data_IF_615189964515
#
_entry.id   IF_615189964515
#
_cell.length_a   1.000
_cell.length_b   1.000
_cell.length_c   1.000
_cell.angle_alpha   90.00
_cell.angle_beta   90.00
_cell.angle_gamma   90.00
#
_symmetry.space_group_name_H-M   'P 1'
#
loop_
_entity.id
_entity.type
_entity.pdbx_description
1 polymer ?
#
# COMPACT_ATOMS: atom_id res chain seq x y z
N UNK A 1 -8.34 15.69 -17.03
CA UNK A 1 -7.74 16.14 -15.76
C UNK A 1 -7.99 17.81 -15.71
N UNK A 2 -8.36 17.88 -14.85
CA UNK A 2 -8.29 19.52 -14.31
C UNK A 2 -6.71 19.85 -14.04
N UNK A 3 -6.44 21.18 -14.22
CA UNK A 3 -4.87 21.50 -14.20
C UNK A 3 -5.53 22.36 -12.91
N UNK A 4 -6.34 23.61 -13.09
CA UNK A 4 -6.60 24.38 -12.02
C UNK A 4 -7.90 24.16 -10.86
N UNK A 5 -7.57 24.18 -9.55
CA UNK A 5 -9.15 24.03 -8.78
C UNK A 5 -8.62 24.14 -7.44
N UNK A 6 -9.23 24.26 -6.86
CA UNK A 6 -9.17 24.95 -4.73
C UNK A 6 -10.43 24.89 -4.30
N UNK A 7 -10.23 24.81 -3.02
CA UNK A 7 -11.76 24.54 -2.21
C UNK A 7 -12.68 25.22 -2.73
N UNK A 8 -12.52 26.35 -3.46
CA UNK A 8 -13.56 27.32 -4.08
C UNK A 8 -14.12 27.49 -5.62
N UNK A 9 -12.76 26.16 -6.21
CA UNK A 9 -12.35 27.06 -7.74
C UNK A 9 -12.56 25.49 -8.12
N UNK A 10 -13.27 25.47 -9.83
CA UNK A 10 -13.70 24.47 -10.30
C UNK A 10 -14.01 23.55 -9.73
N UNK A 11 -14.61 23.36 -8.53
CA UNK A 11 -15.52 22.53 -7.76
C UNK A 11 -17.17 21.67 -8.56
N UNK A 12 -17.09 21.10 -8.38
CA UNK A 12 -18.29 20.27 -8.95
C UNK A 12 -19.20 19.70 -8.00
N UNK A 13 -18.52 19.34 -7.15
CA UNK A 13 -19.12 19.16 -5.72
C UNK A 13 -18.40 18.97 -4.71
N UNK A 14 -18.71 18.86 -3.29
CA UNK A 14 -17.87 18.69 -2.25
C UNK A 14 -18.79 17.80 -1.26
N UNK A 15 -18.40 16.74 -0.68
CA UNK A 15 -18.96 16.18 0.51
C UNK A 15 -18.15 15.78 1.84
N UNK A 16 -18.82 16.01 2.61
CA UNK A 16 -18.16 15.89 4.12
C UNK A 16 -17.83 14.30 4.04
N UNK A 17 -17.01 13.82 5.04
CA UNK A 17 -17.30 12.61 4.92
C UNK A 17 -16.13 12.00 6.36
N UNK A 18 -15.86 10.93 7.05
CA UNK A 18 -15.05 10.94 8.33
C UNK A 18 -13.79 10.48 7.84
N UNK A 19 -12.95 10.53 8.38
CA UNK A 19 -11.44 10.36 8.08
C UNK A 19 -11.18 8.90 7.21
N UNK A 20 -10.08 8.65 6.88
CA UNK A 20 -9.75 7.25 6.37
C UNK A 20 -8.71 7.45 5.33
N UNK A 21 -7.82 6.40 4.96
CA UNK A 21 -6.46 6.35 4.05
C UNK A 21 -6.85 5.99 2.75
N UNK A 22 -8.05 4.83 2.84
CA UNK A 22 -8.87 4.50 1.24
C UNK A 22 -8.42 5.45 0.54
N UNK A 23 -8.17 5.14 -0.86
CA UNK A 23 -7.96 5.50 -2.11
C UNK A 23 -9.83 5.01 -2.57
N UNK A 24 -9.94 5.90 -3.53
CA UNK A 24 -11.44 5.48 -4.19
C UNK A 24 -11.56 4.41 -5.30
N UNK A 25 -12.74 3.31 -5.04
CA UNK A 25 -13.29 2.64 -5.99
C UNK A 25 -14.67 3.26 -6.86
N UNK A 26 -13.67 3.42 -8.02
CA UNK A 26 -14.76 3.98 -8.72
C UNK A 26 -15.34 3.40 -9.80
N UNK A 27 -16.71 3.05 -9.91
CA UNK A 27 -17.58 2.14 -11.19
C UNK A 27 -18.49 2.76 -11.45
N UNK A 28 -18.61 3.29 -13.36
CA UNK A 28 -19.93 3.98 -12.94
C UNK A 28 -20.56 5.19 -12.68
N UNK A 29 -21.51 5.04 -11.82
CA UNK A 29 -21.64 6.82 -10.90
C UNK A 29 -21.73 5.86 -9.82
N UNK A 30 -20.30 5.36 -9.13
CA UNK A 30 -20.28 4.68 -8.05
C UNK A 30 -19.18 5.00 -7.06
N UNK A 31 -18.67 5.53 -6.33
CA UNK A 31 -17.62 6.04 -5.47
C UNK A 31 -17.66 5.12 -4.23
N UNK A 32 -17.00 3.98 -4.29
CA UNK A 32 -16.59 3.59 -2.82
C UNK A 32 -15.52 3.63 -2.05
N UNK A 33 -15.56 3.98 -0.52
CA UNK A 33 -14.64 4.02 0.33
C UNK A 33 -14.46 3.67 1.36
N UNK A 34 -13.88 3.27 2.20
CA UNK A 34 -13.56 3.30 3.51
C UNK A 34 -13.33 4.09 4.22
N UNK A 35 -14.04 4.04 5.96
CA UNK A 35 -14.08 5.14 6.67
C UNK A 35 -13.77 5.27 7.89
N UNK A 36 -13.00 5.62 8.90
CA UNK A 36 -13.12 5.63 10.88
C UNK A 36 -13.51 6.50 10.95
N UNK A 37 -14.68 6.00 12.00
CA UNK A 37 -15.02 6.97 12.79
C UNK A 37 -15.07 6.54 14.34
N UNK A 38 -15.41 7.32 15.65
CA UNK A 38 -15.15 7.15 16.96
C UNK A 38 -16.02 6.19 17.52
N UNK A 39 -16.58 5.41 16.51
CA UNK A 39 -17.37 4.11 17.18
C UNK A 39 -16.74 2.94 16.43
N UNK A 40 -16.12 2.85 15.38
CA UNK A 40 -15.21 1.86 14.47
C UNK A 40 -15.20 2.25 12.99
N UNK A 41 -15.42 1.33 12.14
CA UNK A 41 -15.16 1.62 10.62
C UNK A 41 -16.37 1.14 9.62
N UNK A 42 -16.58 1.88 8.94
CA UNK A 42 -17.58 2.44 7.97
C UNK A 42 -16.97 1.97 6.23
N UNK A 43 -18.05 1.61 5.46
CA UNK A 43 -17.99 1.65 3.84
C UNK A 43 -18.73 2.49 3.72
N UNK A 44 -18.59 3.19 2.67
CA UNK A 44 -19.52 4.56 2.51
C UNK A 44 -19.47 4.08 0.52
N UNK A 45 -20.65 4.73 0.33
CA UNK A 45 -21.24 4.63 -1.44
C UNK A 45 -21.52 5.84 -1.70
N UNK A 46 -20.74 6.71 -2.53
CA UNK A 46 -21.20 8.27 -3.04
C UNK A 46 -21.53 8.25 -4.45
N UNK A 47 -22.52 9.12 -4.59
CA UNK A 47 -23.07 9.09 -6.16
C UNK A 47 -22.28 10.11 -6.56
N UNK A 48 -21.32 9.42 -7.81
CA UNK A 48 -20.67 10.31 -8.34
C UNK A 48 -20.71 11.64 -9.19
N UNK A 49 -21.97 11.93 -9.34
CA UNK A 49 -22.22 12.93 -10.35
C UNK A 49 -22.91 14.24 -9.62
N UNK A 50 -23.20 13.69 -8.40
CA UNK A 50 -24.18 14.76 -7.11
C UNK A 50 -23.22 14.68 -5.93
N UNK A 51 -22.24 13.91 -5.73
CA UNK A 51 -21.28 13.77 -4.34
C UNK A 51 -22.46 13.12 -3.45
N UNK A 52 -23.68 12.86 -3.37
CA UNK A 52 -24.35 12.77 -2.75
C UNK A 52 -23.84 11.22 -1.90
N UNK A 53 -24.04 11.36 -0.79
CA UNK A 53 -23.95 9.85 0.14
C UNK A 53 -25.15 8.93 -0.57
N UNK A 54 -25.18 7.79 -0.77
CA UNK A 54 -26.26 6.98 -1.43
C UNK A 54 -26.62 5.89 -0.02
N UNK A 55 -25.47 5.72 0.51
CA UNK A 55 -25.38 4.59 1.89
C UNK A 55 -24.18 4.76 2.71
N UNK A 56 -24.35 4.25 4.36
CA UNK A 56 -23.35 3.72 4.99
C UNK A 56 -23.59 2.30 5.74
N UNK A 57 -22.09 1.62 5.73
CA UNK A 57 -22.31 0.60 6.32
C UNK A 57 -21.43 0.64 7.84
N UNK A 58 -22.25 0.96 8.87
CA UNK A 58 -20.91 0.95 9.70
C UNK A 58 -20.63 -0.08 10.45
N UNK A 59 -19.68 -0.17 11.05
CA UNK A 59 -19.02 -1.69 11.86
C UNK A 59 -18.39 -1.28 13.26
N UNK A 60 -19.02 -1.68 14.41
CA UNK A 60 -18.49 -1.22 15.76
C UNK A 60 -17.16 -2.17 16.35
N UNK A 61 -16.26 -1.62 16.41
CA UNK A 61 -14.80 -2.23 16.61
C UNK A 61 -14.39 -2.12 17.99
N UNK A 62 -13.98 -3.00 18.74
CA UNK A 62 -13.40 -2.74 20.12
C UNK A 62 -12.52 -1.86 19.98
N UNK A 63 -12.58 -1.09 21.37
CA UNK A 63 -11.51 -0.12 21.57
C UNK A 63 -10.08 -0.04 21.68
N UNK A 64 -9.79 -0.87 21.82
CA UNK A 64 -8.24 -1.63 21.82
C UNK A 64 -7.72 -1.62 20.38
N UNK A 65 -8.55 -2.04 19.78
CA UNK A 65 -8.29 -1.88 17.77
C UNK A 65 -7.99 -0.16 18.12
N UNK A 66 -8.98 0.49 18.18
CA UNK A 66 -8.67 1.98 17.89
C UNK A 66 -7.88 2.37 18.21
N UNK A 67 -6.54 1.88 19.57
CA UNK A 67 -5.73 2.17 20.20
C UNK A 67 -4.08 1.78 19.33
N UNK A 68 -4.48 0.61 18.74
CA UNK A 68 -3.42 -0.25 18.07
C UNK A 68 -2.28 0.11 17.34
N UNK A 69 -2.38 2.25 16.42
CA UNK A 69 -1.53 2.67 15.83
C UNK A 69 -1.88 2.40 14.42
N UNK A 70 -2.19 3.47 13.59
CA UNK A 70 -2.60 3.40 12.54
C UNK A 70 -4.01 3.47 12.09
N UNK A 71 -4.80 3.78 11.23
CA UNK A 71 -6.23 4.25 10.14
C UNK A 71 -6.24 3.09 10.48
N UNK A 72 -7.96 2.15 10.71
CA UNK A 72 -8.07 0.90 10.29
C UNK A 72 -9.32 0.95 9.21
N UNK A 73 -9.44 2.26 8.55
CA UNK A 73 -9.62 2.63 6.91
C UNK A 73 -8.77 2.94 6.09
N UNK A 74 -7.76 1.96 6.02
CA UNK A 74 -6.68 2.24 4.63
C UNK A 74 -7.29 1.54 3.53
N UNK A 75 -7.61 0.54 3.67
CA UNK A 75 -8.07 -0.35 2.32
C UNK A 75 -9.19 0.03 1.54
N UNK A 76 -8.57 0.04 0.06
CA UNK A 76 -9.15 0.38 -0.42
C UNK A 76 -10.14 -0.80 -1.26
N UNK A 77 -11.34 -0.14 -1.45
CA UNK A 77 -12.56 -1.22 -1.80
C UNK A 77 -12.12 -1.91 -3.12
N UNK A 78 -12.81 -2.73 -4.00
CA UNK A 78 -12.51 -2.96 -5.26
C UNK A 78 -14.01 -3.91 -5.33
N UNK A 79 -14.43 -3.54 -7.10
CA UNK A 79 -15.78 -3.77 -6.96
C UNK A 79 -15.15 -5.19 -8.80
N UNK A 80 -16.21 -5.89 -9.19
CA UNK A 80 -16.65 -5.81 -10.49
C UNK A 80 -17.73 -5.75 -11.20
N UNK A 81 -18.35 -4.49 -10.57
CA UNK A 81 -19.88 -3.69 -11.14
C UNK A 81 -21.12 -4.61 -10.79
N UNK A 82 -21.41 -5.47 -9.84
CA UNK A 82 -22.08 -5.95 -8.75
C UNK A 82 -22.45 -5.93 -7.37
N UNK A 83 -21.07 -6.32 -7.25
CA UNK A 83 -20.97 -6.35 -5.57
C UNK A 83 -19.35 -5.43 -5.40
N UNK A 84 -19.37 -4.77 -4.21
CA UNK A 84 -18.51 -4.05 -3.89
C UNK A 84 -17.80 -5.11 -2.34
N UNK A 85 -16.36 -5.24 -2.71
CA UNK A 85 -15.80 -5.66 -1.19
C UNK A 85 -14.74 -5.30 -0.71
N UNK A 86 -14.67 -5.16 0.64
CA UNK A 86 -13.63 -4.09 1.83
C UNK A 86 -13.30 -5.11 2.31
N UNK A 87 -12.24 -4.71 2.55
CA UNK A 87 -10.97 -5.79 4.07
C UNK A 87 -10.91 -4.87 5.33
N UNK A 88 -11.21 -4.94 6.54
CA UNK A 88 -10.70 -3.95 7.49
C UNK A 88 -10.12 -5.03 8.37
N UNK A 89 -8.73 -4.71 8.98
CA UNK A 89 -7.88 -6.24 9.32
C UNK A 89 -9.06 -6.50 10.22
N UNK A 90 -9.59 -5.22 11.53
CA UNK A 90 -10.65 -6.05 13.01
C UNK A 90 -11.32 -6.28 12.30
N UNK A 91 -12.20 -6.86 11.27
CA UNK A 91 -13.46 -7.66 10.67
C UNK A 91 -12.74 -8.80 9.92
N UNK A 92 -12.52 -8.28 8.70
CA UNK A 92 -11.73 -8.72 7.78
C UNK A 92 -13.04 -8.94 6.06
N UNK A 93 -12.58 -9.63 5.65
CA UNK A 93 -13.37 -9.48 4.18
C UNK A 93 -15.04 -9.29 4.56
N UNK A 94 -15.23 -8.72 3.41
CA UNK A 94 -16.90 -7.93 3.47
C UNK A 94 -17.32 -8.00 1.87
N UNK A 95 -18.32 -8.32 1.54
CA UNK A 95 -19.00 -8.34 0.23
C UNK A 95 -20.62 -7.37 0.46
N UNK A 96 -20.67 -6.55 -0.28
CA UNK A 96 -22.07 -5.97 -0.60
C UNK A 96 -22.83 -5.85 -1.68
N UNK A 97 -23.97 -6.09 -1.91
CA UNK A 97 -24.73 -4.96 -2.93
C UNK A 97 -23.96 -3.98 -3.63
N UNK A 98 -24.02 -3.27 -4.84
CA UNK A 98 -24.16 -2.01 -4.86
C UNK A 98 -24.98 -1.06 -4.14
N UNK A 99 -26.13 -1.74 -3.57
CA UNK A 99 -27.13 -1.04 -2.00
C UNK A 99 -26.47 -1.03 -0.78
N UNK A 100 -25.66 -1.62 -1.25
CA UNK A 100 -24.84 -1.57 0.38
C UNK A 100 -25.76 -2.88 1.23
N UNK A 101 -26.05 -3.69 0.62
CA UNK A 101 -26.97 -5.03 1.66
C UNK A 101 -25.96 -5.82 1.59
N UNK A 102 -24.88 -6.78 3.00
CA UNK A 102 -24.54 -7.35 2.98
C UNK A 102 -24.45 -8.83 2.12
N UNK A 103 -23.84 -9.14 1.45
CA UNK A 103 -23.72 -10.52 0.90
C UNK A 103 -23.40 -11.69 2.08
N UNK A 104 -21.94 -11.49 2.09
CA UNK A 104 -21.34 -12.42 2.78
C UNK A 104 -20.27 -11.89 3.71
N UNK A 105 -20.01 -12.33 4.84
CA UNK A 105 -18.62 -11.98 5.75
C UNK A 105 -17.52 -12.85 5.90
N UNK A 106 -16.48 -13.02 6.19
CA UNK A 106 -15.50 -14.05 6.20
C UNK A 106 -14.36 -13.22 7.39
N UNK A 107 -15.01 -13.51 8.60
CA UNK A 107 -13.60 -12.89 9.73
C UNK A 107 -12.61 -13.61 9.48
N UNK A 108 -11.65 -12.70 9.75
CA UNK A 108 -9.91 -12.97 9.92
C UNK A 108 -9.40 -12.46 10.96
N UNK A 109 -8.24 -13.28 11.51
CA UNK A 109 -7.55 -12.66 12.60
C UNK A 109 -7.26 -11.41 12.68
N UNK A 110 -7.50 -10.64 13.42
CA UNK A 110 -6.61 -9.25 13.49
C UNK A 110 -5.32 -9.25 12.97
N UNK A 111 -4.78 -8.47 12.33
CA UNK A 111 -3.15 -9.09 12.09
C UNK A 111 -2.50 -7.96 13.00
N UNK A 112 -1.38 -8.80 13.41
CA UNK A 112 -0.24 -7.94 14.00
C UNK A 112 0.73 -7.34 13.79
N UNK A 113 0.81 -5.95 13.93
CA UNK A 113 1.55 -4.86 13.11
C UNK A 113 1.31 -3.30 13.74
N UNK A 114 2.18 -3.05 14.17
CA UNK A 114 2.69 -1.44 14.51
C UNK A 114 2.00 -0.81 13.62
N UNK A 115 1.30 -1.02 12.14
CA UNK A 115 1.03 0.59 11.46
C UNK A 115 -0.49 -0.15 11.17
N UNK A 116 -0.98 -0.86 11.45
CA UNK A 116 -2.28 -1.49 11.22
C UNK A 116 -2.08 -1.69 9.44
N UNK A 117 -3.25 -2.19 8.42
CA UNK A 117 -3.64 -2.93 7.47
C UNK A 117 -3.27 -1.93 6.33
N UNK A 118 -2.30 -2.09 5.54
CA UNK A 118 -2.16 -1.07 4.22
C UNK A 118 -2.26 -2.25 2.62
N UNK A 119 -2.40 -2.94 2.83
CA UNK A 119 -3.03 -3.76 1.62
C UNK A 119 -4.29 -3.93 1.45
N UNK A 120 -4.61 -4.03 0.44
CA UNK A 120 -6.00 -3.86 -0.55
C UNK A 120 -6.51 -5.23 -0.56
N UNK A 121 -7.85 -5.94 -1.13
CA UNK A 121 -8.34 -6.89 -2.03
C UNK A 121 -7.91 -6.70 -3.31
N UNK A 122 -7.62 -7.82 -3.81
CA UNK A 122 -7.52 -8.03 -5.22
C UNK A 122 -8.35 -8.30 -6.05
N UNK A 123 -9.24 -8.32 -7.30
CA UNK A 123 -10.01 -9.48 -7.95
C UNK A 123 -8.95 -9.86 -9.34
N UNK A 124 -9.44 -11.35 -9.23
CA UNK A 124 -8.94 -11.90 -10.07
C UNK A 124 -9.87 -12.88 -10.45
N UNK A 125 -10.57 -12.51 -11.98
CA UNK A 125 -11.90 -12.74 -12.44
C UNK A 125 -12.80 -12.99 -11.20
N UNK A 126 -13.60 -14.08 -10.81
CA UNK A 126 -14.57 -14.69 -10.10
C UNK A 126 -13.76 -14.98 -8.64
N UNK A 127 -12.66 -14.86 -8.21
CA UNK A 127 -11.65 -14.87 -6.85
C UNK A 127 -11.44 -13.09 -6.12
N UNK A 128 -11.24 -13.24 -5.10
CA UNK A 128 -10.59 -12.47 -4.49
C UNK A 128 -9.41 -12.82 -3.67
N UNK A 129 -8.26 -12.02 -4.02
CA UNK A 129 -6.81 -12.21 -3.21
C UNK A 129 -6.69 -11.23 -2.03
N UNK A 130 -6.46 -11.65 -1.12
CA UNK A 130 -5.83 -10.82 -0.45
C UNK A 130 -4.42 -11.17 0.35
N UNK A 131 -3.37 -10.18 0.30
CA UNK A 131 -1.87 -10.41 0.82
C UNK A 131 -1.85 -9.76 2.51
N UNK A 132 -1.74 -10.78 3.66
CA UNK A 132 -1.69 -10.31 4.81
C UNK A 132 -0.24 -10.56 5.56
N UNK A 133 0.44 -9.98 5.07
CA UNK A 133 2.35 -9.96 5.39
C UNK A 133 1.97 -9.08 7.21
N UNK A 134 2.25 -9.42 8.44
CA UNK A 134 2.27 -9.40 9.35
C UNK A 134 3.21 -9.30 10.49
N UNK A 135 3.49 -9.11 11.14
CA UNK A 135 4.77 -9.45 12.46
C UNK A 135 5.42 -10.64 12.38
N UNK A 136 4.38 -11.36 12.13
CA UNK A 136 4.32 -13.26 12.23
C UNK A 136 3.24 -13.83 11.76
N UNK A 137 3.48 -14.91 10.95
CA UNK A 137 2.30 -15.93 10.84
C UNK A 137 1.50 -14.64 9.45
N UNK A 138 2.44 -14.50 8.44
CA UNK A 138 1.73 -13.85 7.10
C UNK A 138 1.94 -14.65 6.30
N UNK A 139 0.12 -14.24 5.72
CA UNK A 139 -0.15 -15.61 4.03
C UNK A 139 -0.93 -14.75 3.38
N UNK A 140 -1.04 -15.42 1.97
CA UNK A 140 -1.74 -14.93 0.95
C UNK A 140 -2.80 -15.77 0.68
N UNK A 141 -4.29 -15.37 0.54
CA UNK A 141 -5.35 -16.00 0.84
C UNK A 141 -6.56 -15.45 -0.46
N UNK A 142 -6.59 -16.59 -1.11
CA UNK A 142 -7.41 -16.26 -2.25
C UNK A 142 -8.94 -17.07 -1.52
N UNK A 143 -9.78 -16.39 -2.02
CA UNK A 143 -11.24 -16.88 -2.04
C UNK A 143 -12.16 -16.61 -3.23
N UNK A 144 -13.40 -17.14 -2.89
CA UNK A 144 -14.33 -17.02 -4.28
C UNK A 144 -15.16 -15.75 -3.94
N UNK A 145 -15.43 -15.21 -4.66
CA UNK A 145 -15.69 -13.50 -4.85
C UNK A 145 -17.50 -13.60 -4.14
N UNK A 146 -17.60 -14.58 -4.37
CA UNK A 146 -19.40 -14.70 -4.42
C UNK A 146 -19.91 -15.20 -2.80
N UNK A 147 -18.84 -16.34 -2.53
CA UNK A 147 -18.93 -16.60 -1.17
C UNK A 147 -18.60 -16.49 0.10
N UNK A 148 -17.40 -16.19 -0.37
CA UNK A 148 -16.09 -15.49 0.79
C UNK A 148 -15.19 -16.62 0.95
N UNK A 149 -15.67 -18.33 0.70
CA UNK A 149 -15.36 -19.35 0.99
C UNK A 149 -13.80 -19.68 -0.10
N UNK A 150 -12.72 -19.84 1.22
CA UNK A 150 -11.53 -20.07 0.90
C UNK A 150 -11.01 -21.13 -0.15
N UNK A 151 -10.50 -20.92 -1.60
CA UNK A 151 -9.69 -22.00 -2.74
C UNK A 151 -8.76 -22.29 -1.74
N UNK A 152 -7.86 -21.18 -1.31
CA UNK A 152 -6.65 -21.62 -0.80
C UNK A 152 -5.48 -20.42 0.28
N UNK A 153 -5.22 -20.58 1.54
CA UNK A 153 -4.19 -20.02 1.82
C UNK A 153 -3.09 -20.45 1.84
N UNK A 154 -1.91 -19.65 1.73
CA UNK A 154 -0.52 -19.66 1.36
C UNK A 154 0.03 -19.46 2.66
N UNK A 155 0.61 -20.25 3.86
CA UNK A 155 1.58 -19.34 4.32
C UNK A 155 2.78 -18.76 3.95
N UNK A 156 3.81 -17.85 4.32
CA UNK A 156 4.55 -17.35 3.81
C UNK A 156 5.74 -16.67 5.04
N UNK A 157 6.28 -17.82 5.36
CA UNK A 157 6.81 -17.90 6.24
C UNK A 157 8.36 -16.61 6.15
N UNK A 158 8.87 -15.86 7.17
CA UNK A 158 9.89 -15.55 6.56
C UNK A 158 9.52 -13.89 5.38
N UNK A 159 8.46 -13.69 5.53
CA UNK A 159 7.87 -12.10 5.17
C UNK A 159 7.37 -12.11 7.00
N UNK A 160 7.46 -10.45 6.90
CA UNK A 160 7.06 -9.68 8.01
C UNK A 160 6.56 -8.26 7.74
N UNK A 161 6.10 -7.52 7.93
CA UNK A 161 5.63 -6.46 7.66
C UNK A 161 5.51 -5.92 6.11
N UNK A 162 4.43 -6.11 5.28
CA UNK A 162 4.66 -5.96 4.10
C UNK A 162 3.17 -5.31 4.25
N UNK A 163 2.88 -3.97 3.15
CA UNK A 163 2.00 -3.42 3.33
C UNK A 163 1.23 -3.51 1.77
N UNK A 164 1.95 -3.62 0.78
CA UNK A 164 2.06 -3.76 -0.78
C UNK A 164 0.71 -4.52 -1.12
N UNK A 165 -0.11 -3.99 -1.81
CA UNK A 165 -0.97 -4.50 -2.76
C UNK A 165 -1.01 -5.02 -3.87
N UNK A 166 -1.15 -6.75 -3.85
CA UNK A 166 -0.88 -7.49 -4.79
C UNK A 166 -0.86 -7.26 -6.16
N UNK A 167 0.05 -7.60 -7.22
CA UNK A 167 -0.31 -7.20 -8.63
C UNK A 167 -0.53 -8.45 -9.24
N UNK A 168 -1.37 -8.27 -10.47
CA UNK A 168 -1.58 -9.53 -11.56
C UNK A 168 -1.17 -9.60 -12.65
N UNK A 169 -0.48 -10.55 -13.01
CA UNK A 169 0.24 -10.79 -14.07
C UNK A 169 -0.11 -11.98 -14.68
N UNK A 170 -0.45 -12.10 -16.20
CA UNK A 170 -0.39 -10.96 -17.98
C UNK A 170 -1.99 -10.10 -16.97
N UNK A 171 -1.92 -8.41 -17.36
CA UNK A 171 -2.70 -8.03 -16.94
C UNK A 171 -4.31 -8.34 -17.97
N UNK A 172 -4.13 -9.16 -18.72
CA UNK A 172 -5.36 -9.51 -19.38
C UNK A 172 -5.74 -10.80 -19.09
N UNK A 173 -4.80 -12.15 -18.86
CA UNK A 173 -5.19 -13.10 -18.26
C UNK A 173 -4.21 -13.25 -17.32
N UNK A 174 -4.62 -13.31 -16.14
CA UNK A 174 -4.09 -13.01 -14.97
C UNK A 174 -3.70 -14.92 -14.57
N UNK A 175 -2.69 -15.18 -14.30
CA UNK A 175 -1.61 -16.64 -14.12
C UNK A 175 -1.01 -16.27 -13.03
N UNK A 176 -0.73 -15.52 -12.44
CA UNK A 176 0.30 -15.32 -11.21
C UNK A 176 -0.27 -13.74 -10.48
N UNK A 177 0.09 -13.66 -9.28
CA UNK A 177 0.15 -12.37 -8.42
C UNK A 177 1.24 -12.32 -8.13
N UNK A 178 1.77 -11.33 -8.18
CA UNK A 178 2.88 -10.73 -8.02
C UNK A 178 2.96 -10.46 -6.58
N UNK A 179 3.41 -10.74 -5.10
CA UNK A 179 3.42 -9.75 -4.10
C UNK A 179 5.03 -9.57 -3.18
N UNK A 180 5.18 -8.89 -2.97
CA UNK A 180 6.87 -7.73 -2.94
C UNK A 180 6.34 -7.89 -1.09
N UNK A 181 7.67 -8.39 -0.60
CA UNK A 181 7.83 -8.00 0.86
C UNK A 181 8.77 -8.00 1.21
N UNK A 182 9.28 -8.78 3.08
CA UNK A 182 10.77 -8.80 3.07
C UNK A 182 11.69 -9.39 2.09
N UNK A 183 12.68 -8.31 1.86
CA UNK A 183 13.33 -8.47 0.68
C UNK A 183 13.38 -9.21 -0.21
N UNK A 184 12.06 -9.60 -0.70
CA UNK A 184 12.06 -10.00 -1.83
C UNK A 184 11.21 -9.93 -2.73
N UNK A 185 10.55 -9.80 -3.72
CA UNK A 185 9.74 -10.36 -4.73
C UNK A 185 9.21 -11.59 -4.85
N UNK A 186 7.98 -12.27 -4.81
CA UNK A 186 7.12 -13.73 -5.59
C UNK A 186 6.25 -13.67 -6.73
N UNK A 187 6.26 -14.27 -7.29
CA UNK A 187 5.27 -14.82 -8.29
C UNK A 187 4.72 -15.94 -7.39
N UNK A 188 2.93 -15.53 -7.06
CA UNK A 188 2.63 -17.03 -6.42
C UNK A 188 1.37 -17.52 -7.95
N UNK A 189 1.51 -18.92 -8.17
CA UNK A 189 0.19 -19.41 -8.99
C UNK A 189 -1.13 -18.95 -8.25
N UNK A 190 -1.81 -18.14 -9.44
CA UNK A 190 -3.22 -18.11 -8.92
C UNK A 190 -4.06 -19.29 -8.94
N UNK A 191 -4.15 -20.08 -9.15
CA UNK A 191 -4.27 -21.62 -9.39
C UNK A 191 -4.27 -22.37 -8.01
N UNK A 192 -2.86 -22.57 -7.92
CA UNK A 192 -2.79 -23.35 -6.59
C UNK A 192 -1.96 -22.32 -5.71
N UNK A 193 -1.94 -21.57 -5.50
CA UNK A 193 -1.15 -20.64 -4.44
C UNK A 193 0.45 -20.79 -3.83
N UNK A 194 0.95 -21.68 -4.86
CA UNK A 194 2.35 -22.07 -4.34
C UNK A 194 3.47 -21.20 -5.22
N UNK A 195 4.59 -20.57 -4.81
CA UNK A 195 5.64 -20.14 -5.30
C UNK A 195 6.18 -20.65 -6.48
N UNK A 196 5.78 -19.75 -7.57
CA UNK A 196 6.64 -20.06 -9.02
C UNK A 196 7.97 -19.84 -9.21
N UNK A 197 8.67 -18.47 -8.45
CA UNK A 197 9.40 -17.70 -8.57
C UNK A 197 9.73 -17.05 -7.26
N UNK A 198 11.06 -16.33 -6.91
CA UNK A 198 11.58 -15.42 -6.12
C UNK A 198 12.57 -14.63 -6.52
N UNK A 199 12.48 -13.51 -6.40
CA UNK A 199 13.19 -12.42 -6.87
C UNK A 199 14.12 -11.73 -5.53
N UNK A 200 15.58 -11.32 -4.81
CA UNK A 200 15.77 -11.05 -3.85
C UNK A 200 16.33 -9.93 -4.24
N UNK A 201 16.84 -8.67 -2.98
CA UNK A 201 17.68 -7.99 -3.46
C UNK A 201 16.49 -6.24 -3.30
N UNK A 202 15.73 -6.61 -2.52
CA UNK A 202 14.63 -5.66 -2.01
C UNK A 202 15.02 -5.04 -0.83
N UNK A 203 14.04 -3.81 -0.36
CA UNK A 203 14.20 -3.77 1.31
C UNK A 203 13.43 -4.72 2.05
N UNK A 204 13.95 -4.64 3.47
CA UNK A 204 13.32 -5.49 4.66
C UNK A 204 11.53 -5.06 4.53
N UNK A 205 11.13 -4.05 4.77
CA UNK A 205 9.97 -3.46 4.67
C UNK A 205 9.56 -2.56 3.18
N UNK A 206 8.37 -3.24 2.72
CA UNK A 206 7.64 -2.62 1.22
C UNK A 206 6.36 -2.33 1.83
N UNK A 207 6.46 -1.00 1.07
CA UNK A 207 4.74 -0.41 1.55
C UNK A 207 4.56 -0.55 -0.16
N UNK A 208 5.37 0.22 -0.81
CA UNK A 208 4.92 0.38 -2.47
C UNK A 208 4.14 -1.21 -2.92
N UNK A 209 3.24 -1.10 -3.52
CA UNK A 209 3.11 -2.29 -4.26
C UNK A 209 3.40 -2.38 -5.40
N UNK A 210 3.83 -3.44 -6.12
CA UNK A 210 4.54 -3.99 -7.27
C UNK A 210 3.19 -3.40 -8.50
N UNK A 211 4.09 -2.60 -9.48
CA UNK A 211 3.37 -2.15 -10.62
C UNK A 211 3.68 -2.70 -12.00
N UNK A 212 2.46 -3.19 -12.76
CA UNK A 212 2.48 -3.93 -13.74
C UNK A 212 2.82 -2.84 -15.18
N UNK A 213 3.69 -2.71 -15.75
CA UNK A 213 3.51 -2.14 -17.29
C UNK A 213 3.43 -3.02 -17.94
N UNK A 214 3.82 -2.65 -19.46
CA UNK A 214 3.34 -3.13 -20.74
C UNK A 214 4.02 -5.32 -20.69
N UNK A 215 5.80 -4.69 -20.26
CA UNK A 215 6.25 -6.05 -20.64
C UNK A 215 7.15 -6.13 -19.24
N UNK A 216 7.11 -5.14 -18.53
CA UNK A 216 8.17 -5.03 -17.07
C UNK A 216 7.04 -5.34 -16.02
N UNK A 217 7.83 -5.26 -14.61
CA UNK A 217 6.69 -5.53 -13.66
C UNK A 217 8.04 -4.58 -12.69
N UNK A 218 7.48 -3.72 -12.36
CA UNK A 218 8.51 -2.37 -11.49
C UNK A 218 8.07 -2.96 -9.69
N UNK A 219 9.06 -3.32 -8.82
CA UNK A 219 8.61 -3.66 -7.68
C UNK A 219 9.97 -3.43 -6.72
N UNK A 220 9.98 -2.58 -5.31
CA UNK A 220 10.82 -1.89 -4.79
C UNK A 220 10.08 -0.71 -4.53
N UNK A 221 11.30 0.19 -3.13
CA UNK A 221 11.37 0.73 -2.58
C UNK A 221 12.23 1.31 -1.82
N UNK A 222 12.22 1.85 -0.56
CA UNK A 222 13.26 2.78 0.50
C UNK A 222 12.49 2.20 1.60
N UNK A 223 13.52 1.78 2.74
CA UNK A 223 13.27 2.09 4.00
C UNK A 223 14.58 2.26 4.82
N UNK A 224 14.20 2.88 6.31
CA UNK A 224 15.98 3.30 6.55
C UNK A 224 15.89 1.87 7.05
N UNK A 225 17.48 2.09 7.66
CA UNK A 225 18.42 1.03 8.24
C UNK A 225 18.83 -0.07 6.98
N UNK A 226 18.63 0.19 5.50
CA UNK A 226 18.42 -0.84 4.73
C UNK A 226 20.13 -1.17 4.73
N UNK A 227 20.89 -2.52 4.34
CA UNK A 227 22.01 -2.38 4.41
C UNK A 227 23.36 -2.39 5.50
N UNK A 228 22.73 -2.01 6.58
CA UNK A 228 23.51 -1.39 7.60
C UNK A 228 22.37 -1.75 9.11
N UNK A 229 23.37 -2.69 9.82
CA UNK A 229 22.94 -3.50 10.98
C UNK A 229 23.72 -2.25 12.23
N UNK A 230 22.68 -1.27 12.58
CA UNK A 230 23.29 -0.81 13.78
C UNK A 230 22.90 -0.98 14.72
N UNK A 231 22.37 -2.85 15.04
CA UNK A 231 21.59 -3.31 15.77
C UNK A 231 22.71 -3.73 17.31
N UNK A 232 22.53 -3.44 18.17
CA UNK A 232 23.52 -3.97 19.04
C UNK A 232 23.57 -5.70 19.22
N UNK A 233 24.66 -6.20 19.49
CA UNK A 233 24.84 -7.36 19.78
C UNK A 233 24.08 -8.10 20.38
N UNK A 234 23.44 -9.55 20.69
CA UNK A 234 22.97 -9.81 21.48
C UNK A 234 23.55 -10.23 23.00
N UNK A 235 24.38 -10.21 22.84
CA UNK A 235 25.47 -10.44 24.07
C UNK A 235 25.14 -9.34 25.17
N UNK A 236 25.45 -7.73 24.66
CA UNK A 236 25.36 -6.66 25.15
C UNK A 236 23.68 -6.37 25.45
N UNK A 237 22.79 -7.23 24.82
CA UNK A 237 21.76 -6.44 25.43
C UNK A 237 21.46 -7.82 26.60
N UNK A 238 21.87 -8.79 26.31
CA UNK A 238 21.75 -9.89 27.73
C UNK A 238 22.44 -8.89 29.21
N UNK A 239 23.54 -8.64 28.74
CA UNK A 239 24.37 -7.92 29.44
C UNK A 239 23.33 -6.71 30.37
N UNK A 240 22.97 -6.00 29.35
CA UNK A 240 22.04 -4.90 29.65
C UNK A 240 20.66 -5.10 30.58
N UNK A 241 20.03 -6.22 30.13
CA UNK A 241 18.79 -6.54 30.21
C UNK A 241 18.50 -7.72 31.25
N UNK A 242 19.06 -8.99 31.00
CA UNK A 242 19.26 -10.15 31.71
C UNK A 242 19.23 -10.08 32.86
N UNK A 243 17.94 -10.37 33.44
CA UNK A 243 18.23 -10.27 35.13
C UNK A 243 18.50 -11.77 35.77
N UNK A 244 17.39 -12.73 34.99
CA UNK A 244 17.33 -13.77 35.79
C UNK A 244 18.12 -14.56 34.83
N UNK A 245 19.23 -14.15 34.32
CA UNK A 245 20.01 -14.88 33.38
C UNK A 245 19.91 -16.24 32.81
N UNK A 246 18.51 -16.48 32.23
CA UNK A 246 18.25 -17.72 31.49
C UNK A 246 18.37 -17.63 30.00
N UNK A 247 19.66 -16.49 29.75
CA UNK A 247 20.04 -16.09 27.97
C UNK A 247 19.29 -15.36 27.03
N UNK A 248 17.69 -15.49 27.17
CA UNK A 248 16.87 -15.03 26.78
C UNK A 248 16.35 -13.28 27.42
N UNK A 249 15.46 -13.04 26.58
CA UNK A 249 14.69 -11.38 26.79
C UNK A 249 13.58 -11.61 27.06
N UNK A 250 12.60 -11.13 27.96
CA UNK A 250 11.69 -10.95 28.18
C UNK A 250 11.15 -9.57 27.71
N UNK A 251 9.89 -9.13 27.90
CA UNK A 251 9.30 -7.93 27.10
C UNK A 251 10.04 -6.67 28.49
N UNK A 252 9.68 -7.36 29.72
CA UNK A 252 10.73 -6.24 30.74
C UNK A 252 12.10 -6.16 31.00
N UNK A 253 12.39 -6.69 30.59
CA UNK A 253 14.14 -6.94 30.66
C UNK A 253 14.61 -6.23 28.99
N UNK A 254 13.76 -6.85 28.21
CA UNK A 254 14.21 -5.74 26.83
C UNK A 254 14.38 -4.46 26.80
N UNK A 255 16.25 -4.20 26.86
CA UNK A 255 16.42 -2.56 27.08
C UNK A 255 15.76 -1.86 26.22
N UNK A 256 15.79 -0.57 26.91
CA UNK A 256 15.08 0.43 26.36
C UNK A 256 16.23 0.54 24.47
N UNK A 257 15.16 1.01 23.79
CA UNK A 257 15.45 0.97 22.42
C UNK A 257 15.05 0.11 21.62
N UNK A 258 15.67 -0.64 20.13
CA UNK A 258 14.91 -1.35 19.06
C UNK A 258 14.54 -2.43 19.74
N UNK A 259 14.91 -3.31 20.54
CA UNK A 259 14.81 -4.75 21.49
C UNK A 259 13.11 -4.68 21.81
N UNK A 260 13.39 -3.54 22.83
CA UNK A 260 11.79 -2.81 23.47
C UNK A 260 10.64 -2.60 22.42
N UNK A 261 10.99 -1.78 21.66
CA UNK A 261 10.14 -1.15 20.83
C UNK A 261 9.34 -1.80 19.68
N UNK A 262 10.50 -3.00 19.53
CA UNK A 262 9.82 -3.97 18.30
C UNK A 262 9.61 -5.29 18.88
N UNK A 263 9.55 -5.68 20.00
CA UNK A 263 9.87 -6.74 20.61
C UNK A 263 8.57 -8.06 20.19
N UNK A 264 7.67 -7.35 19.62
CA UNK A 264 6.42 -8.34 18.94
C UNK A 264 7.22 -8.39 17.36
N UNK A 265 7.70 -7.91 17.25
CA UNK A 265 8.18 -7.88 15.65
C UNK A 265 8.98 -9.29 16.01
N UNK A 266 9.90 -9.27 17.04
CA UNK A 266 11.13 -9.68 17.33
C UNK A 266 10.90 -11.68 17.86
N UNK A 267 10.00 -11.18 18.52
CA UNK A 267 9.66 -12.54 19.15
C UNK A 267 8.08 -13.40 18.24
N UNK A 268 9.30 -13.91 16.97
CA UNK A 268 8.40 -14.95 16.27
C UNK A 268 7.46 -15.63 16.54
N UNK A 269 7.95 -16.57 17.07
CA UNK A 269 7.74 -17.65 17.60
C UNK A 269 6.02 -17.54 18.79
N UNK A 270 6.49 -16.48 19.22
CA UNK A 270 5.33 -15.66 20.33
C UNK A 270 5.28 -16.20 21.48
N UNK A 271 6.41 -16.90 21.88
CA UNK A 271 6.52 -17.35 23.30
C UNK A 271 6.65 -16.46 24.82
N UNK A 272 6.85 -14.92 24.49
CA UNK A 272 7.44 -13.83 25.44
C UNK A 272 8.36 -13.58 25.56
N UNK A 273 9.48 -14.18 24.51
CA UNK A 273 11.01 -14.23 24.78
C UNK A 273 11.57 -13.57 23.67
N UNK A 274 12.39 -13.04 23.73
CA UNK A 274 13.48 -12.34 22.56
C UNK A 274 14.60 -13.24 22.86
N UNK A 275 14.70 -14.41 21.60
CA UNK A 275 15.76 -15.46 21.74
C UNK A 275 17.48 -14.69 20.82
N UNK A 276 18.45 -15.43 21.27
CA UNK A 276 19.63 -15.58 20.64
C UNK A 276 19.00 -15.20 18.51
N UNK A 277 18.93 -16.51 18.75
CA UNK A 277 18.42 -17.02 17.26
C UNK A 277 17.23 -16.32 16.76
N UNK A 278 16.03 -15.18 17.31
CA UNK A 278 15.49 -14.15 16.80
C UNK A 278 15.78 -13.23 16.55
N UNK A 279 16.80 -12.99 17.27
CA UNK A 279 17.79 -11.55 16.86
C UNK A 279 18.52 -11.38 15.87
N UNK A 280 19.25 -12.55 15.84
CA UNK A 280 20.63 -12.27 14.70
C UNK A 280 19.64 -13.03 13.42
N UNK A 281 18.21 -13.33 13.43
CA UNK A 281 17.56 -13.21 12.33
C UNK A 281 17.36 -12.22 11.88
N UNK A 282 16.88 -11.35 12.90
CA UNK A 282 16.29 -9.66 12.68
C UNK A 282 17.29 -9.05 11.83
N UNK A 283 18.68 -9.27 13.01
CA UNK A 283 19.81 -8.51 12.33
C UNK A 283 20.24 -9.04 10.89
N UNK A 284 20.17 -10.30 10.11
CA UNK A 284 20.43 -10.74 9.19
C UNK A 284 19.42 -9.98 7.88
N UNK A 285 18.23 -10.05 8.07
CA UNK A 285 17.43 -9.24 7.47
C UNK A 285 17.54 -7.95 7.39
N UNK A 286 17.86 -6.89 8.61
CA UNK A 286 18.65 -5.57 8.08
C UNK A 286 20.23 -6.01 6.96
N UNK A 287 20.80 -6.67 7.46
CA UNK A 287 22.15 -7.07 6.62
C UNK A 287 21.69 -7.71 5.10
N UNK A 288 20.62 -7.98 4.96
CA UNK A 288 20.47 -8.07 3.23
C UNK A 288 19.68 -7.33 2.71
N UNK A 289 18.89 -6.31 3.54
CA UNK A 289 18.47 -5.51 3.08
C UNK A 289 19.17 -4.44 2.03
N UNK A 290 18.25 -4.05 0.97
CA UNK A 290 18.70 -3.02 -0.12
C UNK A 290 17.23 -2.72 -0.75
N UNK A 291 18.37 -1.27 -0.61
CA UNK A 291 17.23 -0.06 -0.89
C UNK A 291 17.03 -0.18 -2.60
N UNK A 292 15.92 -0.29 -3.20
CA UNK A 292 15.93 -0.81 -4.73
C UNK A 292 14.75 -0.63 -5.68
N UNK A 293 14.63 -0.19 -6.48
CA UNK A 293 13.97 -0.53 -7.49
C UNK A 293 14.20 -1.76 -8.66
N UNK A 294 13.58 -2.77 -9.03
CA UNK A 294 13.79 -4.01 -9.59
C UNK A 294 12.28 -3.82 -11.11
N UNK A 295 13.33 -3.56 -12.38
CA UNK A 295 12.56 -3.78 -13.17
C UNK A 295 12.43 -5.14 -13.65
N UNK A 296 11.74 -6.43 -13.15
CA UNK A 296 11.58 -7.31 -13.46
C UNK A 296 11.03 -7.96 -14.75
N UNK A 297 11.67 -8.62 -15.66
CA UNK A 297 10.97 -9.44 -17.32
C UNK A 297 10.30 -10.91 -16.79
N UNK A 298 9.05 -10.86 -16.65
CA UNK A 298 8.99 -12.43 -16.57
C UNK A 298 8.91 -13.21 -18.05
N UNK A 299 9.48 -14.50 -17.89
CA UNK A 299 9.34 -15.40 -19.47
C UNK A 299 8.27 -15.23 -19.84
N UNK A 300 7.71 -16.20 -21.20
CA UNK A 300 6.41 -16.30 -21.70
C UNK A 300 5.76 -17.08 -21.01
N UNK A 301 5.82 -18.23 -20.05
CA UNK A 301 5.30 -18.74 -19.48
C UNK A 301 5.03 -18.59 -18.00
N UNK A 302 5.81 -17.10 -17.77
CA UNK A 302 5.42 -16.72 -16.26
C UNK A 302 6.32 -17.80 -15.39
N UNK A 303 6.89 -18.47 -15.82
CA UNK A 303 7.94 -19.67 -14.80
C UNK A 303 8.90 -18.83 -13.75
N UNK A 304 9.88 -17.98 -14.91
CA UNK A 304 10.77 -17.47 -14.33
C UNK A 304 10.93 -15.80 -14.33
N UNK A 305 11.84 -15.77 -14.17
CA UNK A 305 11.87 -13.84 -13.88
C UNK A 305 13.21 -13.52 -14.02
N UNK A 306 13.74 -12.53 -14.74
CA UNK A 306 14.89 -11.71 -14.68
C UNK A 306 14.49 -10.76 -14.10
N UNK A 307 15.61 -10.04 -13.87
CA UNK A 307 16.17 -8.45 -13.32
C UNK A 307 16.75 -7.59 -14.64
N UNK A 308 15.78 -6.69 -15.36
CA UNK A 308 16.11 -5.85 -16.45
C UNK A 308 16.98 -5.28 -16.27
N UNK A 309 16.65 -4.54 -14.56
CA UNK A 309 17.53 -3.13 -14.60
C UNK A 309 17.17 -3.00 -12.81
N UNK A 310 18.30 -2.46 -12.16
CA UNK A 310 18.28 -2.48 -11.03
C UNK A 310 18.68 -0.50 -10.55
N UNK A 311 17.67 0.14 -9.70
CA UNK A 311 18.18 1.80 -9.82
C UNK A 311 18.05 1.67 -8.17
N UNK A 312 18.35 2.60 -7.72
CA UNK A 312 18.76 2.99 -6.23
C UNK A 312 18.71 4.00 -5.50
N UNK A 313 18.67 4.94 -6.23
CA UNK A 313 18.56 6.27 -6.31
C UNK A 313 17.24 7.26 -5.94
N UNK A 314 16.73 8.35 -5.08
CA UNK A 314 15.56 9.08 -4.94
C UNK A 314 14.60 7.92 -4.65
N UNK A 315 14.27 7.02 -4.42
CA UNK A 315 13.08 6.08 -4.03
C UNK A 315 12.16 6.80 -3.42
N UNK A 316 10.95 6.09 -3.24
CA UNK A 316 9.62 6.50 -2.44
C UNK A 316 9.79 5.49 -1.10
N UNK A 317 9.31 5.49 -0.07
CA UNK A 317 9.38 4.90 1.06
C UNK A 317 7.75 4.43 1.52
N UNK A 318 6.37 5.14 0.82
CA UNK A 318 5.35 4.88 0.87
C UNK A 318 4.49 5.00 -0.45
N UNK A 319 4.58 6.55 -1.32
CA UNK A 319 4.02 6.24 -2.29
C UNK A 319 4.71 4.93 -3.35
N UNK A 320 3.71 4.04 -4.25
CA UNK A 320 3.95 3.64 -4.93
C UNK A 320 4.28 4.18 -6.61
N UNK A 321 5.22 3.60 -7.28
CA UNK A 321 5.58 4.06 -8.54
C UNK A 321 4.81 3.80 -9.45
N UNK A 322 4.25 5.02 -10.70
CA UNK A 322 3.75 4.86 -11.96
C UNK A 322 4.62 4.51 -12.90
N UNK A 323 4.17 3.43 -13.58
CA UNK A 323 4.27 3.54 -14.88
C UNK A 323 3.57 3.89 -15.64
N UNK A 324 4.05 5.27 -16.80
CA UNK A 324 3.10 5.69 -17.35
C UNK A 324 3.58 6.33 -18.77
N UNK A 325 3.16 6.15 -20.39
CA UNK A 325 3.95 6.29 -21.27
C UNK A 325 5.17 6.02 -21.42
N UNK A 326 5.61 4.65 -20.98
CA UNK A 326 7.27 4.50 -21.47
C UNK A 326 8.06 5.33 -20.15
N UNK A 327 7.46 5.65 -18.84
CA UNK A 327 8.40 6.49 -17.99
C UNK A 327 7.77 5.95 -16.71
N UNK A 328 8.75 5.32 -15.55
CA UNK A 328 8.28 5.24 -14.45
C UNK A 328 8.69 6.76 -13.34
N UNK A 329 7.49 7.44 -13.14
CA UNK A 329 7.51 8.39 -12.01
C UNK A 329 7.78 7.81 -10.73
N UNK A 330 8.70 8.40 -9.76
CA UNK A 330 8.99 8.33 -8.62
C UNK A 330 8.89 9.56 -7.80
N UNK A 331 8.42 9.39 -6.50
CA UNK A 331 8.23 10.72 -5.62
C UNK A 331 8.45 10.54 -4.36
N UNK A 332 9.40 11.04 -3.54
CA UNK A 332 9.65 11.01 -2.39
C UNK A 332 9.08 12.42 -1.07
N UNK A 333 8.93 12.00 -0.26
CA UNK A 333 8.91 13.34 0.83
C UNK A 333 9.78 14.76 0.42
N UNK A 334 9.83 15.32 0.67
CA UNK A 334 9.86 16.88 0.28
C UNK A 334 9.23 17.61 -1.00
N UNK A 335 8.76 16.52 -1.73
CA UNK A 335 8.10 17.01 -2.94
C UNK A 335 9.27 16.67 -4.53
N UNK A 336 10.18 15.84 -3.90
CA UNK A 336 11.18 15.12 -4.76
C UNK A 336 10.64 13.95 -5.90
N UNK A 337 10.95 14.67 -7.34
CA UNK A 337 10.20 13.39 -8.52
C UNK A 337 11.76 13.19 -8.94
N UNK A 338 11.66 11.83 -8.99
CA UNK A 338 12.69 10.96 -10.21
C UNK A 338 11.90 10.87 -11.34
N UNK A 339 11.84 10.40 -12.46
CA UNK A 339 11.66 9.70 -13.58
C UNK A 339 12.58 9.39 -14.90
N UNK A 340 12.31 7.92 -14.67
CA UNK A 340 13.25 6.88 -15.59
C UNK A 340 12.57 6.35 -16.74
N UNK A 341 13.50 6.04 -17.50
CA UNK A 341 12.79 5.46 -18.98
C UNK A 341 12.22 4.10 -18.38
N UNK A 342 11.32 3.45 -18.55
CA UNK A 342 10.93 1.96 -18.34
C UNK A 342 11.52 0.83 -18.66
N UNK A 343 12.09 0.77 -20.16
CA UNK A 343 12.81 -0.38 -20.75
C UNK A 343 14.02 -0.09 -20.20
N UNK A 344 14.81 0.77 -19.67
CA UNK A 344 16.26 0.97 -19.58
C UNK A 344 16.19 1.06 -17.98
N UNK A 345 15.81 2.24 -17.44
CA UNK A 345 16.24 2.37 -15.97
C UNK A 345 16.82 3.55 -16.13
N UNK A 346 16.77 4.14 -17.21
CA UNK A 346 17.80 5.09 -17.46
C UNK A 346 17.15 6.43 -17.12
N UNK A 347 17.72 7.46 -16.10
CA UNK A 347 17.58 8.75 -15.24
C UNK A 347 17.25 9.91 -16.51
N UNK A 348 16.05 10.31 -16.58
CA UNK A 348 15.56 11.34 -17.74
C UNK A 348 15.90 12.79 -16.42
N UNK A 349 15.11 12.06 -15.14
CA UNK A 349 15.39 13.53 -14.32
C UNK A 349 15.49 13.09 -12.50
N UNK A 350 16.37 13.38 -12.05
CA UNK A 350 16.49 13.10 -10.45
C UNK A 350 16.30 14.12 -9.94
N UNK A 351 15.13 13.22 -8.70
CA UNK A 351 15.00 14.42 -7.33
C UNK A 351 15.08 15.90 -7.52
N UNK A 352 13.85 16.41 -8.61
CA UNK A 352 13.91 17.73 -9.07
C UNK A 352 12.53 17.83 -8.37
N UNK A 353 12.66 19.26 -7.34
CA UNK A 353 11.45 20.00 -6.63
C UNK A 353 10.22 19.97 -7.08
N UNK A 354 8.94 19.74 -6.96
CA UNK A 354 8.04 20.04 -7.63
C UNK A 354 7.01 21.24 -6.66
N UNK A 355 8.16 21.80 -5.89
CA UNK A 355 7.34 23.09 -4.75
C UNK A 355 6.30 22.92 -4.32
N UNK A 356 6.21 21.70 -3.82
CA UNK A 356 5.36 21.32 -2.75
C UNK A 356 5.92 20.12 -1.34
N UNK A 357 6.29 21.01 -0.44
CA UNK A 357 7.39 20.65 0.58
C UNK A 357 5.81 19.48 1.24
N UNK A 358 6.66 18.64 2.08
CA UNK A 358 6.17 17.83 3.27
C UNK A 358 6.11 16.34 3.20
N UNK A 359 5.52 15.13 3.65
CA UNK A 359 5.51 14.15 3.56
C UNK A 359 4.36 13.14 1.96
N UNK A 360 4.86 12.35 1.23
CA UNK A 360 4.37 11.90 0.52
C UNK A 360 3.66 10.50 0.95
N UNK A 361 2.29 10.43 0.69
CA UNK A 361 1.59 8.73 1.09
C UNK A 361 0.83 8.38 -0.05
N UNK A 362 0.13 8.92 -0.98
CA UNK A 362 -0.70 8.82 -1.91
C UNK A 362 0.05 8.98 -3.08
N UNK A 363 -0.31 7.35 -3.71
CA UNK A 363 0.67 7.67 -5.11
C UNK A 363 0.35 8.21 -6.43
N UNK A 364 1.30 8.52 -6.81
CA UNK A 364 1.10 9.66 -8.40
C UNK A 364 -0.02 8.90 -9.49
N UNK A 365 -0.91 9.51 -9.42
CA UNK A 365 -1.64 9.06 -11.01
C UNK A 365 -1.29 9.55 -11.93
N UNK A 366 -1.51 9.00 -13.33
CA UNK A 366 -1.67 9.86 -14.88
C UNK A 366 -3.27 9.88 -15.31
N UNK A 367 -3.18 10.88 -16.28
CA UNK A 367 -4.38 10.81 -17.26
C UNK A 367 -3.90 11.91 -18.12
N UNK A 368 -4.25 11.41 -19.42
CA UNK A 368 -4.22 12.97 -20.68
C UNK A 368 -2.91 13.29 -20.99
N UNK A 369 -1.78 12.45 -20.47
CA UNK A 369 -0.57 13.37 -21.08
C UNK A 369 0.03 14.47 -19.31
N UNK A 370 -0.40 14.00 -18.29
CA UNK A 370 -0.47 14.85 -16.80
C UNK A 370 -0.09 13.81 -15.98
N UNK A 371 0.95 14.21 -15.18
CA UNK A 371 0.87 13.26 -13.80
C UNK A 371 0.25 14.23 -12.89
N UNK A 372 -0.44 13.60 -11.72
CA UNK A 372 -1.06 14.19 -10.65
C UNK A 372 -0.13 13.59 -9.24
N UNK A 373 0.46 14.32 -8.59
CA UNK A 373 0.97 14.39 -7.47
C UNK A 373 0.41 14.65 -6.20
N UNK A 374 0.69 14.39 -4.68
CA UNK A 374 -0.19 14.65 -3.89
C UNK A 374 0.50 14.61 -2.47
N UNK A 375 0.73 15.95 -1.73
CA UNK A 375 1.66 16.28 -0.88
C UNK A 375 0.23 16.20 0.70
N UNK A 376 0.75 15.22 1.28
CA UNK A 376 0.19 15.18 2.83
C UNK A 376 -0.16 16.80 3.29
N UNK A 377 0.49 17.72 3.41
CA UNK A 377 -0.26 19.33 3.98
C UNK A 377 -1.41 19.18 2.94
N UNK A 378 -1.86 18.68 1.45
CA UNK A 378 -2.72 18.82 0.89
C UNK A 378 -2.47 19.48 -0.52
N UNK A 379 -1.59 19.71 -0.76
CA UNK A 379 -1.00 20.33 -2.16
C UNK A 379 -1.67 19.33 -3.55
N UNK A 380 -2.23 19.96 -4.25
CA UNK A 380 -2.10 18.60 -5.63
C UNK A 380 -1.30 19.12 -6.68
N UNK A 381 -0.17 18.17 -6.95
CA UNK A 381 0.57 19.10 -7.77
C UNK A 381 0.17 18.72 -9.51
N UNK A 382 0.32 18.89 -10.96
CA UNK A 382 0.11 18.59 -12.10
C UNK A 382 1.38 18.83 -12.57
N UNK A 383 1.63 17.82 -12.69
CA UNK A 383 3.01 18.11 -14.16
C UNK A 383 2.73 18.07 -15.68
N UNK A 384 3.27 18.36 -17.06
CA UNK A 384 3.08 17.52 -17.68
C UNK A 384 3.96 16.08 -17.58
N UNK A 385 3.65 14.93 -18.70
CA UNK A 385 4.28 13.91 -18.16
C UNK A 385 5.55 14.07 -19.43
N UNK A 386 6.97 13.86 -19.53
CA UNK A 386 7.59 13.69 -20.39
C UNK A 386 8.95 13.72 -19.65
N UNK A 387 10.30 13.88 -20.56
CA UNK A 387 11.92 13.96 -20.08
C UNK A 387 12.55 14.64 -19.21
N UNK A 388 11.87 15.85 -18.88
CA UNK A 388 12.03 16.80 -18.00
C UNK A 388 10.73 17.12 -16.99
N UNK A 389 11.32 17.55 -16.23
CA UNK A 389 9.93 18.12 -15.04
C UNK A 389 9.33 19.31 -15.49
N UNK A 390 8.20 19.41 -15.68
CA UNK A 390 7.55 20.05 -16.40
C UNK A 390 6.31 20.05 -15.62
N UNK A 391 6.39 21.16 -14.25
CA UNK A 391 5.11 21.33 -12.81
C UNK A 391 4.05 22.32 -13.78
N UNK A 392 2.67 22.32 -14.09
CA UNK A 392 2.49 23.18 -14.61
C UNK A 392 1.01 23.73 -13.44
N UNK A 393 0.78 23.10 -12.32
CA UNK A 393 0.05 23.75 -11.18
C UNK A 393 0.30 22.97 -9.66
N UNK A 394 -0.17 23.99 -9.00
CA UNK A 394 -0.33 23.67 -7.60
C UNK A 394 -1.45 23.82 -6.71
N UNK A 395 -2.54 23.13 -6.64
CA UNK A 395 -3.56 23.59 -6.14
C UNK A 395 -3.38 23.44 -4.58
N UNK A 396 -3.94 24.41 -3.94
CA UNK A 396 -3.72 23.55 -2.22
C UNK A 396 -5.05 23.97 -1.97
N UNK A 397 -5.29 22.46 -1.23
CA UNK A 397 -6.62 21.77 -0.99
C UNK A 397 -7.31 22.69 0.50
N UNK A 398 -5.80 22.98 1.41
CA UNK A 398 -5.92 23.38 3.12
C UNK A 398 -6.51 22.65 3.81
N UNK A 399 -6.30 21.67 3.03
CA UNK A 399 -6.90 20.06 4.24
C UNK A 399 -5.69 18.55 3.93
N UNK A 400 -4.68 17.96 4.52
CA UNK A 400 -4.17 16.91 4.71
C UNK A 400 -5.36 15.98 3.49
N UNK A 401 -4.17 15.53 2.90
CA UNK A 401 -4.24 14.37 1.80
C UNK A 401 -3.33 12.84 2.19
N UNK A 402 -3.83 11.70 1.88
CA UNK A 402 -2.92 10.35 2.23
C UNK A 402 -3.87 9.56 1.22
N UNK A 403 -5.08 9.85 0.37
CA UNK A 403 -5.68 8.92 -0.13
C UNK A 403 -5.18 9.44 -1.41
N UNK A 404 -4.58 8.42 -2.28
CA UNK A 404 -4.25 8.15 -3.86
C UNK A 404 -6.15 8.69 -4.67
N UNK A 405 -5.68 9.97 -5.17
CA UNK A 405 -6.56 10.53 -6.16
C UNK A 405 -7.07 9.62 -7.43
N UNK A 406 -8.12 9.64 -7.49
CA UNK A 406 -9.18 9.01 -9.28
C UNK A 406 -9.29 10.16 -10.12
N UNK A 407 -9.38 9.31 -11.27
CA UNK A 407 -9.58 10.21 -12.58
C UNK A 407 -10.49 9.63 -13.58
N UNK A 408 -11.69 10.26 -13.65
CA UNK A 408 -12.13 9.42 -14.60
C UNK A 408 -13.60 10.40 -15.52
N UNK A 409 -13.83 10.42 -16.54
CA UNK A 409 -14.91 11.31 -17.44
C UNK A 409 -14.10 12.91 -17.63
N UNK A 410 -12.62 13.26 -17.65
CA UNK A 410 -11.94 14.60 -16.91
C UNK A 410 -12.08 15.19 -15.72
N UNK A 411 -13.10 14.35 -15.15
CA UNK A 411 -12.90 14.86 -13.48
C UNK A 411 -11.95 14.08 -12.26
N UNK A 412 -11.04 15.16 -12.08
CA UNK A 412 -10.38 14.65 -10.97
C UNK A 412 -11.32 14.29 -9.26
N UNK A 413 -10.87 12.95 -8.81
CA UNK A 413 -12.08 13.16 -7.92
C UNK A 413 -10.79 13.22 -6.02
N UNK A 414 -10.78 13.95 -5.37
CA UNK A 414 -9.59 13.91 -4.24
C UNK A 414 -10.16 13.76 -2.64
N UNK A 415 -10.25 12.80 -2.12
CA UNK A 415 -10.20 12.70 -0.56
C UNK A 415 -9.15 13.44 -0.07
N UNK A 416 -9.85 14.03 0.87
CA UNK A 416 -9.09 14.92 2.33
C UNK A 416 -9.15 14.46 3.28
N UNK A 417 -9.09 14.63 4.44
CA UNK A 417 -9.33 14.67 5.63
C UNK A 417 -10.65 14.08 6.32
N UNK A 418 -11.28 15.60 5.27
CA UNK A 418 -12.87 15.66 5.72
C UNK A 418 -13.87 16.05 4.76
N UNK A 419 -12.69 15.76 3.77
CA UNK A 419 -14.20 15.82 2.70
C UNK A 419 -13.65 14.80 0.89
N UNK A 420 -14.53 14.46 0.40
CA UNK A 420 -14.58 13.85 -1.21
C UNK A 420 -14.74 15.68 -1.96
N UNK A 421 -13.90 15.57 -2.99
CA UNK A 421 -13.90 16.84 -3.77
C UNK A 421 -14.29 15.98 -5.26
N UNK A 422 -15.18 16.28 -6.04
CA UNK A 422 -14.60 16.23 -7.73
C UNK A 422 -14.49 16.96 -8.21
N UNK A 423 -13.41 17.74 -9.27
CA UNK A 423 -12.99 18.65 -9.62
C UNK A 423 -13.12 18.32 -11.35
N UNK A 424 -13.38 19.47 -11.91
CA UNK A 424 -13.85 19.90 -13.47
C UNK A 424 -13.74 20.91 -14.42
N UNK A 425 -14.09 21.16 -14.98
CA UNK A 425 -13.67 22.27 -16.22
C UNK A 425 -14.82 22.65 -15.78
N UNK A 426 -15.64 23.83 -15.98
CA UNK A 426 -16.31 24.36 -16.01
C UNK A 426 -17.14 24.05 -14.84
N UNK A 427 -16.81 23.79 -13.66
CA UNK A 427 -17.33 23.81 -11.76
C UNK A 427 -17.20 25.28 -11.31
N UNK A 428 -18.40 25.86 -10.78
CA UNK A 428 -18.48 26.90 -9.92
C UNK A 428 -17.79 27.00 -8.80
#
# INVERSE_FOLDING_TARGET
MPVHFGPSSNVVWRTELPGGNSSLCVWGNRIFLTAQTPEGVETVCVDRLTGKVLWRRSLATASSERGAGGNLASSTPVTEGKRVYVYFGCVGLIAYTFEGQEIWRKPLPNPVTQHGVGTSPVLAGNRLLLNVDQDSGSYLLLVKSQSGETIWKTDRPGFRRGFGTPALWPPDRPSLAIVAGTLRAVGYDLKKGSEVWSQGGLPNELVASPVVGEELIFVGGWTPGAGVSTLPTFDSLLEAGDRDKDGRLSRDEAPPGPARQHFLYIDANKDGFVTREEWESLASIFRQSENALLALRPSAGGREVKVQWKYTHGLPYVPTPLCYRGRVYLVKNGGLVTCLAADSGKELYREERVGALGDYYASPIAANGKVCLVSQPGVVVILRAGDMLDVIARNNLEEPITATPSVLDAKLYVRTKGHLYAFGEGGH
#
